data_IF_881081444536
#
_entry.id   IF_881081444536
#
_cell.length_a   1.000
_cell.length_b   1.000
_cell.length_c   1.000
_cell.angle_alpha   90.00
_cell.angle_beta   90.00
_cell.angle_gamma   90.00
#
_symmetry.space_group_name_H-M   'P 1'
#
loop_
_entity.id
_entity.type
_entity.pdbx_description
1 polymer ?
#
# COMPACT_ATOMS: atom_id res chain seq x y z
N UNK A 1 -11.13 -20.57 -14.92
CA UNK A 1 -12.10 -20.23 -14.04
C UNK A 1 -11.47 -19.85 -12.91
N UNK A 2 -9.71 -20.10 -12.35
CA UNK A 2 -8.97 -20.08 -11.12
C UNK A 2 -8.77 -18.63 -10.61
N UNK A 3 -8.86 -17.75 -11.69
CA UNK A 3 -8.05 -16.51 -11.50
C UNK A 3 -9.77 -15.92 -10.98
N UNK A 4 -11.03 -16.15 -11.39
CA UNK A 4 -11.97 -15.44 -11.22
C UNK A 4 -12.78 -15.28 -9.69
N UNK A 5 -12.24 -16.90 -9.32
CA UNK A 5 -12.34 -16.92 -7.95
C UNK A 5 -11.47 -16.02 -6.50
N UNK A 6 -10.41 -15.91 -7.08
CA UNK A 6 -9.46 -15.02 -6.17
C UNK A 6 -9.67 -14.25 -6.45
N UNK A 7 -9.89 -13.02 -7.53
CA UNK A 7 -10.47 -11.69 -7.99
C UNK A 7 -11.84 -11.85 -7.04
N UNK A 8 -13.04 -12.70 -7.38
CA UNK A 8 -14.21 -12.41 -6.09
C UNK A 8 -14.11 -12.50 -4.52
N UNK A 9 -13.14 -13.63 -4.16
CA UNK A 9 -12.39 -13.51 -2.58
C UNK A 9 -11.81 -12.37 -2.15
N UNK A 10 -10.79 -11.48 -2.97
CA UNK A 10 -10.33 -10.45 -2.92
C UNK A 10 -11.51 -9.22 -2.39
N UNK A 11 -12.43 -9.13 -3.89
CA UNK A 11 -13.14 -8.13 -3.74
C UNK A 11 -14.42 -8.23 -2.32
N UNK A 12 -14.83 -9.73 -2.03
CA UNK A 12 -15.32 -10.02 -0.94
C UNK A 12 -14.80 -9.56 0.33
N UNK A 13 -13.70 -9.48 0.54
CA UNK A 13 -13.03 -9.47 1.60
C UNK A 13 -12.69 -7.54 1.69
N UNK A 14 -12.45 -6.94 1.12
CA UNK A 14 -12.53 -5.99 0.79
C UNK A 14 -13.64 -5.38 1.63
N UNK A 15 -14.77 -5.54 0.89
CA UNK A 15 -16.15 -5.19 1.07
C UNK A 15 -16.73 -5.40 2.43
N UNK A 16 -16.16 -6.79 2.98
CA UNK A 16 -16.76 -7.18 4.02
C UNK A 16 -16.14 -6.95 5.12
N UNK A 17 -15.27 -6.16 5.32
CA UNK A 17 -14.61 -5.40 6.16
C UNK A 17 -15.64 -5.04 7.57
N UNK A 18 -15.66 -5.97 8.54
CA UNK A 18 -16.26 -5.79 9.67
C UNK A 18 -15.43 -6.02 11.23
N UNK A 19 -15.60 -4.83 11.53
CA UNK A 19 -15.08 -5.56 13.35
C UNK A 19 -15.79 -5.48 14.32
N UNK A 20 -15.34 -6.40 15.34
CA UNK A 20 -16.17 -5.86 16.51
C UNK A 20 -15.44 -5.14 17.27
N UNK A 21 -16.05 -3.90 18.29
CA UNK A 21 -15.71 -2.97 19.10
C UNK A 21 -16.74 -2.61 20.11
N UNK A 22 -16.65 -2.73 21.47
CA UNK A 22 -17.66 -2.71 22.53
C UNK A 22 -18.33 -2.84 22.22
N UNK A 23 -18.47 -4.27 22.49
CA UNK A 23 -20.27 -5.03 21.61
C UNK A 23 -20.97 -5.38 21.01
N UNK A 24 -20.57 -4.02 19.77
CA UNK A 24 -21.37 -3.97 18.28
C UNK A 24 -20.46 -4.44 17.30
N UNK A 25 -21.05 -4.63 16.03
CA UNK A 25 -20.12 -4.46 14.94
C UNK A 25 -20.42 -3.35 13.83
N UNK A 26 -19.05 -3.30 13.53
CA UNK A 26 -19.13 -2.09 12.63
C UNK A 26 -18.48 -2.11 11.19
N UNK A 27 -18.93 -2.17 10.32
CA UNK A 27 -18.82 -2.06 8.99
C UNK A 27 -17.30 -0.68 9.25
N UNK A 28 -15.73 -1.41 8.45
CA UNK A 28 -14.95 -0.20 7.83
C UNK A 28 -15.50 0.07 6.75
N UNK A 29 -15.41 1.38 6.00
CA UNK A 29 -16.26 2.14 4.55
C UNK A 29 -14.88 2.75 3.86
N UNK A 30 -13.92 2.85 4.70
CA UNK A 30 -12.57 3.78 3.98
C UNK A 30 -11.09 2.95 4.67
N UNK A 31 -11.03 3.17 3.37
CA UNK A 31 -9.56 2.39 3.47
C UNK A 31 -9.55 0.59 3.84
N UNK A 32 -8.47 0.05 3.96
CA UNK A 32 -8.17 -1.51 4.19
C UNK A 32 -7.92 -1.75 5.82
N UNK A 33 -8.85 -2.57 6.05
CA UNK A 33 -9.04 -2.90 6.91
C UNK A 33 -8.02 -3.32 8.17
N UNK A 34 -7.00 -2.70 9.15
CA UNK A 34 -5.80 -3.11 10.04
C UNK A 34 -6.07 -4.79 10.37
N UNK A 35 -4.75 -5.10 10.35
CA UNK A 35 -5.16 -7.09 10.98
C UNK A 35 -5.43 -7.77 9.67
N UNK A 36 -6.32 -7.61 8.80
CA UNK A 36 -6.19 -8.25 7.45
C UNK A 36 -5.53 -8.49 6.82
N UNK A 37 -5.51 -10.67 6.49
CA UNK A 37 -4.36 -11.02 6.02
C UNK A 37 -3.67 -10.31 4.60
N UNK A 38 -4.88 -9.74 3.79
CA UNK A 38 -4.21 -9.60 2.75
C UNK A 38 -4.24 -8.11 2.79
N UNK A 39 -4.93 -7.05 3.62
CA UNK A 39 -4.40 -5.84 3.54
C UNK A 39 -2.73 -5.53 3.43
N UNK A 40 -1.45 -5.75 3.65
CA UNK A 40 -0.71 -5.61 3.81
C UNK A 40 -0.29 -5.51 2.02
N UNK A 41 -0.60 -6.45 1.20
CA UNK A 41 -0.04 -6.46 0.19
C UNK A 41 -1.13 -6.07 -0.59
N UNK A 42 -2.35 -6.03 -0.56
CA UNK A 42 -3.21 -4.67 -0.88
C UNK A 42 -2.49 -3.22 -0.73
N UNK A 43 -2.38 -2.67 0.18
CA UNK A 43 -1.89 -1.71 0.30
C UNK A 43 -0.46 -1.59 -0.70
N UNK A 44 -0.16 -2.58 -0.19
CA UNK A 44 1.65 -2.63 -1.31
C UNK A 44 1.30 -2.17 -3.20
N UNK A 45 0.21 -3.10 -3.83
CA UNK A 45 -0.29 -2.94 -4.89
C UNK A 45 -0.89 -1.73 -4.92
N UNK A 46 -1.77 -1.16 -4.38
CA UNK A 46 -1.81 0.40 -4.13
C UNK A 46 -0.93 1.38 -4.75
N UNK A 47 -0.03 1.36 -3.32
CA UNK A 47 0.83 2.12 -3.51
C UNK A 47 1.62 2.35 -4.78
N UNK A 48 2.07 0.88 -5.09
CA UNK A 48 2.80 0.83 -6.50
C UNK A 48 2.45 1.34 -7.83
N UNK A 49 1.21 1.54 -7.64
CA UNK A 49 0.06 2.01 -8.35
C UNK A 49 0.65 3.63 -8.69
N UNK A 50 0.18 4.50 -7.38
CA UNK A 50 0.16 5.73 -6.93
C UNK A 50 2.03 6.10 -7.11
N UNK A 51 2.55 5.62 -6.82
CA UNK A 51 3.99 5.81 -7.29
C UNK A 51 4.28 5.98 -8.58
N UNK A 52 3.94 5.27 -9.25
CA UNK A 52 3.30 5.07 -11.22
C UNK A 52 3.00 6.54 -11.70
N UNK A 53 2.20 7.20 -10.89
CA UNK A 53 1.44 8.10 -11.51
C UNK A 53 2.24 9.46 -10.68
N UNK A 54 2.98 9.29 -10.12
CA UNK A 54 4.07 10.12 -9.32
C UNK A 54 5.62 10.03 -9.51
N UNK A 55 5.64 9.62 -10.78
CA UNK A 55 6.72 9.17 -11.65
C UNK A 55 7.80 10.61 -12.25
N UNK A 56 8.70 11.36 -11.44
CA UNK A 56 9.50 11.88 -11.67
C UNK A 56 10.66 11.42 -10.47
N UNK A 57 11.25 10.65 -10.55
CA UNK A 57 12.19 10.36 -9.77
C UNK A 57 13.49 11.62 -9.31
N UNK A 58 13.54 12.20 -7.80
CA UNK A 58 14.68 13.27 -8.05
C UNK A 58 15.84 12.69 -9.01
N UNK A 59 16.58 13.75 -9.35
CA UNK A 59 18.12 13.35 -10.26
C UNK A 59 18.87 12.43 -8.54
N UNK A 60 19.57 11.50 -8.93
CA UNK A 60 20.32 10.61 -8.17
C UNK A 60 19.99 9.96 -6.56
N UNK A 61 18.75 9.11 -7.01
CA UNK A 61 18.29 8.90 -5.52
C UNK A 61 19.32 7.26 -5.58
N UNK A 62 20.11 6.98 -4.89
CA UNK A 62 20.96 5.84 -4.65
C UNK A 62 20.63 4.90 -4.42
N UNK A 63 19.95 5.03 -3.12
CA UNK A 63 18.92 3.67 -2.52
C UNK A 63 17.57 4.58 -2.16
N UNK A 64 16.55 3.22 -2.68
CA UNK A 64 14.69 3.74 -2.25
C UNK A 64 14.62 2.15 -1.53
N UNK A 65 14.16 2.41 -0.07
CA UNK A 65 13.30 1.05 -0.01
C UNK A 65 12.50 1.64 0.91
N UNK A 66 11.28 0.62 0.17
CA UNK A 66 9.88 1.22 0.32
C UNK A 66 9.15 0.22 1.37
N UNK A 67 8.40 0.62 2.35
CA UNK A 67 7.58 -0.15 3.24
C UNK A 67 5.87 0.33 2.76
N UNK A 68 5.21 -0.50 3.11
CA UNK A 68 3.43 0.00 2.71
C UNK A 68 2.95 1.33 3.33
N UNK A 69 3.41 2.37 4.23
CA UNK A 69 3.43 3.38 4.83
C UNK A 69 4.60 4.45 4.74
N UNK A 70 5.88 4.06 4.93
CA UNK A 70 7.53 4.49 4.94
C UNK A 70 8.05 4.29 3.51
N UNK A 71 9.03 5.56 3.62
CA UNK A 71 10.18 5.28 2.26
C UNK A 71 11.44 5.61 3.45
N UNK A 72 12.17 5.15 2.40
CA UNK A 72 13.60 5.47 3.15
C UNK A 72 14.32 5.26 2.18
N UNK A 73 15.40 6.85 1.89
CA UNK A 73 16.11 7.29 0.68
C UNK A 73 17.04 7.58 1.03
N UNK A 74 18.47 7.37 0.16
CA UNK A 74 19.51 7.55 0.24
C UNK A 74 19.98 8.59 -0.60
N UNK A 75 20.36 9.77 -0.96
CA UNK A 75 20.59 10.29 -1.97
C UNK A 75 22.16 11.28 -2.11
N UNK A 76 22.89 10.96 -3.03
CA UNK A 76 23.84 11.22 -2.99
C UNK A 76 24.10 12.78 -3.37
N UNK A 77 24.83 13.50 -2.33
CA UNK A 77 25.06 15.01 -2.45
C UNK A 77 26.36 15.50 -3.68
N UNK A 78 26.19 15.18 -5.06
CA UNK A 78 27.11 15.85 -5.32
C UNK A 78 27.16 17.42 -5.32
N UNK A 79 27.99 17.51 -4.31
CA UNK A 79 28.95 19.40 -4.46
C UNK A 79 29.31 19.57 -5.51
N UNK A 80 28.62 20.53 -6.16
CA UNK A 80 29.47 21.30 -7.49
C UNK A 80 30.72 22.01 -6.39
N UNK A 81 31.76 22.01 -6.59
CA UNK A 81 33.17 22.83 -6.10
C UNK A 81 32.83 23.96 -6.70
N UNK A 82 32.63 24.79 -6.28
CA UNK A 82 32.74 26.59 -6.74
C UNK A 82 34.04 26.90 -7.00
#
# INVERSE_FOLDING_TARGET
MRNQSLERMISLTVITAYFPFNRGIYGQIFRLLMGYPFSPLLANVYMGKVEKEFEKPPLQLTVLIRLPDDYFALLEYRGHTL
#
